data_IF_973551267485
#
_entry.id   IF_973551267485
#
_cell.length_a   1.000
_cell.length_b   1.000
_cell.length_c   1.000
_cell.angle_alpha   90.00
_cell.angle_beta   90.00
_cell.angle_gamma   90.00
#
_symmetry.space_group_name_H-M   'P 1'
#
loop_
_entity.id
_entity.type
_entity.pdbx_description
1 polymer ?
#
# COMPACT_ATOMS: atom_id res chain seq x y z
N UNK A 1 -9.65 7.86 -0.85
CA UNK A 1 -8.89 9.06 -0.40
C UNK A 1 -7.58 8.42 -1.32
N UNK A 2 -6.57 9.44 -1.72
CA UNK A 2 -5.33 9.13 -2.50
C UNK A 2 -4.20 10.45 -1.67
N UNK A 3 -3.07 9.93 -1.19
CA UNK A 3 -2.12 10.76 -0.77
C UNK A 3 -0.92 10.24 -2.34
N UNK A 4 -0.07 11.65 -2.71
CA UNK A 4 0.64 11.35 -3.53
C UNK A 4 2.11 12.19 -2.83
N UNK A 5 3.31 11.28 -3.20
CA UNK A 5 4.95 11.84 -2.54
C UNK A 5 5.57 11.37 -3.71
N UNK A 6 6.97 12.15 -3.39
CA UNK A 6 8.10 11.73 -4.16
C UNK A 6 8.70 10.43 -4.15
N UNK A 7 8.19 9.97 -3.11
CA UNK A 7 8.61 8.50 -2.38
C UNK A 7 9.00 7.38 -4.10
N UNK A 8 9.65 7.12 -4.13
CA UNK A 8 10.38 5.88 -4.99
C UNK A 8 10.17 4.48 -4.69
N UNK A 9 8.80 4.26 -4.52
CA UNK A 9 8.50 3.10 -3.84
C UNK A 9 8.62 1.78 -5.10
N UNK A 10 8.69 1.56 -6.33
CA UNK A 10 8.43 1.34 -7.62
C UNK A 10 7.26 0.65 -7.76
N UNK A 11 6.47 -0.86 -7.86
CA UNK A 11 5.76 -1.03 -7.78
C UNK A 11 4.96 -2.01 -6.66
N UNK A 12 5.99 -1.83 -5.19
CA UNK A 12 6.03 -2.32 -4.01
C UNK A 12 5.66 -0.95 -2.93
N UNK A 13 4.30 -2.00 -2.32
CA UNK A 13 3.28 -1.25 -0.82
C UNK A 13 3.44 -2.34 -0.26
N UNK A 14 3.19 -2.07 0.80
CA UNK A 14 2.64 -2.91 2.51
C UNK A 14 1.15 -2.38 3.04
N UNK A 15 0.75 -3.76 2.82
CA UNK A 15 -0.51 -3.61 4.06
C UNK A 15 -0.54 -4.75 4.55
N UNK A 16 -1.19 -4.27 6.00
CA UNK A 16 -1.10 -5.40 7.30
C UNK A 16 -2.25 -6.42 6.93
N UNK A 17 -1.35 -7.92 7.51
CA UNK A 17 -2.53 -8.86 7.64
C UNK A 17 -2.85 -8.92 9.19
N UNK A 18 -4.17 -8.49 9.11
CA UNK A 18 -5.10 -8.24 10.54
C UNK A 18 -4.85 -7.48 11.92
N UNK A 19 -3.88 -6.60 11.56
CA UNK A 19 -2.82 -5.37 12.00
C UNK A 19 -1.82 -6.51 13.03
N UNK A 20 -0.99 -7.40 12.50
CA UNK A 20 -1.03 -8.28 12.99
C UNK A 20 0.98 -8.18 12.28
N UNK A 21 1.03 -8.92 11.01
CA UNK A 21 2.51 -8.80 10.12
C UNK A 21 1.70 -7.64 8.76
N UNK A 22 2.97 -7.02 8.52
CA UNK A 22 3.14 -6.44 7.30
C UNK A 22 3.50 -6.98 6.19
N UNK A 23 2.95 -6.85 4.95
CA UNK A 23 3.13 -8.15 4.07
C UNK A 23 3.35 -6.84 2.97
N UNK A 24 4.30 -7.23 2.14
CA UNK A 24 4.47 -6.88 1.08
C UNK A 24 3.59 -7.44 -0.59
N UNK A 25 3.05 -6.33 -0.94
CA UNK A 25 2.40 -6.26 -2.38
C UNK A 25 3.06 -5.65 -2.99
N UNK A 26 3.00 -6.05 -4.34
CA UNK A 26 3.20 -5.75 -5.96
C UNK A 26 2.34 -5.33 -6.93
N UNK A 27 2.29 -4.30 -7.35
CA UNK A 27 1.25 -3.74 -8.23
C UNK A 27 1.44 -4.49 -9.51
N UNK A 28 0.86 -5.33 -9.73
CA UNK A 28 0.89 -6.03 -11.38
C UNK A 28 0.26 -5.09 -12.24
N UNK A 29 0.70 -4.76 -13.81
CA UNK A 29 -0.02 -4.16 -14.81
C UNK A 29 -0.59 -4.93 -15.43
N UNK A 30 -0.45 -6.34 -15.62
CA UNK A 30 -1.59 -7.58 -16.30
C UNK A 30 -2.30 -7.39 -15.25
N UNK A 31 -2.60 -7.25 -14.00
CA UNK A 31 -4.26 -6.85 -13.38
C UNK A 31 -4.66 -6.33 -13.35
N UNK A 32 -6.23 -6.38 -13.99
CA UNK A 32 -7.16 -4.73 -13.61
C UNK A 32 -7.50 -4.11 -12.19
N UNK A 33 -7.50 -3.01 -12.62
CA UNK A 33 -7.51 -2.13 -11.38
C UNK A 33 -7.54 -2.85 -10.03
N UNK A 34 -8.75 -3.39 -10.03
CA UNK A 34 -9.46 -3.61 -8.99
C UNK A 34 -8.04 -5.22 -8.65
N UNK A 35 -8.20 -6.05 -9.18
CA UNK A 35 -7.31 -7.11 -8.90
C UNK A 35 -5.35 -6.51 -8.16
N UNK A 36 -5.41 -5.35 -8.23
CA UNK A 36 -4.49 -4.94 -7.05
C UNK A 36 -4.76 -4.11 -5.54
N UNK A 37 -6.02 -4.19 -5.66
CA UNK A 37 -5.98 -3.67 -4.26
C UNK A 37 -6.34 -4.87 -3.32
N UNK A 38 -5.70 -4.32 -1.74
CA UNK A 38 -5.76 -5.70 -0.84
C UNK A 38 -6.60 -4.73 0.11
N UNK A 39 -6.94 -5.57 1.45
CA UNK A 39 -7.31 -5.01 2.91
C UNK A 39 -6.39 -4.50 3.52
N UNK A 40 -6.47 -3.62 3.95
CA UNK A 40 -6.20 -2.86 5.30
C UNK A 40 -6.52 -2.78 6.40
N UNK A 41 -6.21 -3.44 7.21
CA UNK A 41 -7.18 -3.69 8.69
C UNK A 41 -6.89 -2.45 9.63
N UNK A 42 -5.57 -1.65 9.71
CA UNK A 42 -4.97 -1.04 10.64
C UNK A 42 -4.00 0.08 9.82
N UNK A 43 -3.49 -0.65 8.90
CA UNK A 43 -2.12 0.24 8.35
C UNK A 43 -1.40 0.00 6.90
N UNK A 44 -1.03 0.76 5.91
CA UNK A 44 -0.78 0.64 5.21
C UNK A 44 0.79 1.85 4.78
N UNK A 45 1.87 0.88 4.09
CA UNK A 45 2.91 2.19 3.62
C UNK A 45 3.71 1.70 2.46
N UNK A 46 4.41 2.89 1.96
CA UNK A 46 5.00 3.23 0.73
C UNK A 46 6.78 3.49 1.50
N UNK A 47 7.35 3.10 0.90
CA UNK A 47 9.05 3.69 1.15
C UNK A 47 10.36 3.25 -0.16
N UNK A 48 10.78 4.50 0.12
CA UNK A 48 12.30 4.18 -1.05
C UNK A 48 13.65 4.08 0.04
N UNK A 49 14.57 4.06 -0.38
CA UNK A 49 15.77 4.11 -0.19
C UNK A 49 15.82 4.96 1.21
N UNK A 50 15.10 6.24 1.32
CA UNK A 50 15.49 7.33 2.24
C UNK A 50 13.95 7.61 3.42
N UNK A 51 13.24 7.51 2.77
CA UNK A 51 12.23 7.85 3.05
C UNK A 51 10.89 6.41 3.22
N UNK A 52 9.73 6.54 4.15
CA UNK A 52 8.93 6.09 4.44
C UNK A 52 7.80 6.56 4.81
N UNK A 53 6.53 6.35 3.79
CA UNK A 53 5.36 7.10 4.66
C UNK A 53 4.36 6.09 4.97
N UNK A 54 4.01 5.58 6.06
CA UNK A 54 3.10 5.01 6.40
C UNK A 54 1.40 5.76 6.82
N UNK A 55 0.32 5.67 6.76
CA UNK A 55 -0.90 5.52 6.91
C UNK A 55 -1.60 4.58 7.44
N UNK A 56 -1.99 5.38 8.64
CA UNK A 56 -2.60 4.31 10.38
C UNK A 56 -4.12 4.65 9.72
N UNK A 57 -4.97 3.45 9.64
CA UNK A 57 -6.27 3.50 9.76
C UNK A 57 -7.02 3.08 11.04
N UNK A 58 -7.92 3.87 11.32
CA UNK A 58 -9.14 3.84 12.36
C UNK A 58 -9.78 2.54 12.54
N UNK A 59 -10.28 2.09 11.06
CA UNK A 59 -11.07 0.98 10.71
C UNK A 59 -10.63 0.33 9.42
N UNK A 60 -10.89 -0.98 9.08
CA UNK A 60 -10.62 -1.69 8.38
C UNK A 60 -11.35 -1.14 6.64
N UNK A 61 -10.70 -1.26 5.62
CA UNK A 61 -10.99 -0.92 4.40
C UNK A 61 -9.77 -1.52 3.26
N UNK A 62 -10.43 -0.81 1.91
CA UNK A 62 -9.54 -1.12 0.57
C UNK A 62 -8.46 -0.17 0.42
N UNK A 63 -7.16 -0.92 0.40
CA UNK A 63 -6.59 -0.41 -0.20
C UNK A 63 -5.26 -0.20 -1.18
N UNK A 64 -4.67 0.06 -2.13
CA UNK A 64 -3.89 0.16 -3.04
C UNK A 64 -2.86 1.47 -3.23
N UNK A 65 -1.56 1.10 -4.22
CA UNK A 65 -0.85 2.03 -4.04
C UNK A 65 -0.68 1.34 -6.39
N UNK A 66 -1.04 2.68 -6.71
CA UNK A 66 -1.87 1.97 -8.71
C UNK A 66 -0.36 2.51 -9.35
N UNK A 67 0.15 3.87 -8.31
CA UNK A 67 1.48 4.67 -9.17
C UNK A 67 2.81 4.53 -8.58
N UNK A 68 3.88 4.36 -9.34
CA UNK A 68 5.15 4.78 -8.31
C UNK A 68 5.40 6.29 -8.94
#
# INVERSE_FOLDING_TARGET
MRVSTEIQNEDIFYTDSNGYQMMRRKTLPTNPIQGNYYPVATSAFIEDSNLRMTMLTAQPGGGSSLKS
#
